data_IF_716847549477
#
_entry.id   IF_716847549477
#
_cell.length_a   1.000
_cell.length_b   1.000
_cell.length_c   1.000
_cell.angle_alpha   90.00
_cell.angle_beta   90.00
_cell.angle_gamma   90.00
#
_symmetry.space_group_name_H-M   'P 1'
#
loop_
_entity.id
_entity.type
_entity.pdbx_description
1 polymer ?
#
# COMPACT_ATOMS: atom_id res chain seq x y z
N UNK A 1 -2.93 23.63 -50.15
CA UNK A 1 -2.83 23.51 -49.05
C UNK A 1 -3.69 23.20 -47.74
N UNK A 2 -4.45 23.30 -47.93
CA UNK A 2 -6.18 22.88 -47.51
C UNK A 2 -6.25 21.98 -46.53
N UNK A 3 -5.61 20.91 -47.01
CA UNK A 3 -5.81 19.76 -46.44
C UNK A 3 -4.59 19.18 -45.22
N UNK A 4 -3.56 19.60 -44.83
CA UNK A 4 -2.60 19.44 -43.88
C UNK A 4 -3.07 19.53 -42.49
N UNK A 5 -3.98 21.04 -41.99
CA UNK A 5 -4.48 20.98 -41.08
C UNK A 5 -5.31 20.17 -40.33
N UNK A 6 -5.61 19.06 -41.11
CA UNK A 6 -6.93 18.06 -40.56
C UNK A 6 -6.37 17.12 -39.61
N UNK A 7 -5.28 16.73 -40.42
CA UNK A 7 -4.64 15.62 -39.46
C UNK A 7 -3.94 15.82 -38.55
N UNK A 8 -3.56 16.99 -38.15
CA UNK A 8 -3.04 17.44 -36.39
C UNK A 8 -3.90 17.62 -35.60
N UNK A 9 -5.27 17.69 -35.58
CA UNK A 9 -5.80 17.45 -34.63
C UNK A 9 -6.81 15.96 -34.25
N UNK A 10 -6.73 14.89 -34.84
CA UNK A 10 -6.79 13.71 -34.55
C UNK A 10 -6.10 12.99 -33.40
N UNK A 11 -4.41 13.74 -33.64
CA UNK A 11 -3.50 13.20 -32.84
C UNK A 11 -3.42 13.32 -31.24
N UNK A 12 -3.56 14.45 -31.36
CA UNK A 12 -3.98 15.29 -29.86
C UNK A 12 -5.07 14.48 -28.86
N UNK A 13 -6.02 13.79 -29.43
CA UNK A 13 -7.32 13.13 -28.68
C UNK A 13 -7.30 11.68 -27.90
N UNK A 14 -5.71 11.13 -28.76
CA UNK A 14 -5.40 9.85 -27.72
C UNK A 14 -4.50 10.06 -26.72
N UNK A 15 -4.27 10.50 -25.84
CA UNK A 15 -3.45 10.54 -24.54
C UNK A 15 -4.37 10.69 -23.62
N UNK A 16 -5.60 11.37 -23.34
CA UNK A 16 -5.98 11.19 -22.13
C UNK A 16 -5.87 9.76 -21.45
N UNK A 17 -4.64 8.91 -21.09
CA UNK A 17 -4.98 7.89 -20.42
C UNK A 17 -5.87 7.72 -19.38
N UNK A 18 -6.87 7.10 -19.26
CA UNK A 18 -7.72 7.58 -17.62
C UNK A 18 -6.49 6.93 -16.88
N UNK A 19 -6.88 7.68 -16.19
CA UNK A 19 -6.17 7.82 -14.81
C UNK A 19 -6.08 5.91 -14.03
N UNK A 20 -5.34 5.26 -14.06
CA UNK A 20 -5.24 3.88 -13.69
C UNK A 20 -5.72 4.43 -12.22
N UNK A 21 -7.25 4.41 -11.93
CA UNK A 21 -7.47 4.34 -10.55
C UNK A 21 -7.30 2.89 -9.50
N UNK A 22 -6.29 3.16 -9.16
CA UNK A 22 -5.92 2.02 -7.99
C UNK A 22 -6.42 2.23 -6.40
N UNK A 23 -6.97 1.24 -5.72
CA UNK A 23 -7.05 1.32 -4.04
C UNK A 23 -5.72 1.49 -3.92
N UNK A 24 -5.58 1.53 -2.30
CA UNK A 24 -4.67 2.52 -1.46
C UNK A 24 -4.38 1.89 -0.31
N UNK A 25 -2.75 0.99 -0.52
CA UNK A 25 -2.29 0.51 1.04
C UNK A 25 -1.26 1.59 1.63
N UNK A 26 -1.22 1.88 3.10
CA UNK A 26 -0.03 2.54 3.20
C UNK A 26 0.13 2.45 4.61
N UNK A 27 1.28 2.66 5.46
CA UNK A 27 1.52 2.24 6.30
C UNK A 27 1.75 4.20 7.04
N UNK A 28 1.39 3.88 8.60
CA UNK A 28 1.30 5.00 9.35
C UNK A 28 1.97 5.14 10.21
N UNK A 29 2.79 5.53 11.25
CA UNK A 29 3.81 5.76 11.98
C UNK A 29 3.11 6.72 13.51
N UNK A 30 3.08 7.33 13.01
CA UNK A 30 2.37 8.44 14.17
C UNK A 30 0.79 8.29 14.82
N UNK A 31 0.19 7.32 13.90
CA UNK A 31 -1.21 7.14 14.64
C UNK A 31 -2.09 7.48 13.95
N UNK A 32 -2.03 8.47 13.42
CA UNK A 32 -3.18 9.51 12.70
C UNK A 32 -3.98 9.35 11.57
N UNK A 33 -4.00 8.17 11.12
CA UNK A 33 -4.76 7.42 10.28
C UNK A 33 -4.38 7.89 8.53
N UNK A 34 -3.90 8.44 8.45
CA UNK A 34 -3.54 9.14 7.54
C UNK A 34 -1.69 8.94 7.07
N UNK A 35 -1.60 8.39 5.60
CA UNK A 35 0.07 8.44 5.17
C UNK A 35 0.63 10.17 4.53
N UNK A 36 1.31 10.67 5.25
CA UNK A 36 1.91 11.92 5.12
C UNK A 36 3.32 11.65 5.46
N UNK A 37 4.39 12.94 5.11
CA UNK A 37 5.31 13.49 5.50
C UNK A 37 6.28 13.05 7.10
N UNK A 38 5.11 13.28 8.23
CA UNK A 38 5.49 12.83 9.46
C UNK A 38 5.36 11.41 10.26
N UNK A 39 5.16 10.31 8.43
CA UNK A 39 5.35 9.18 8.88
C UNK A 39 6.96 8.51 8.73
N UNK A 40 7.53 9.30 9.47
CA UNK A 40 8.83 8.62 10.05
C UNK A 40 9.35 7.76 10.75
N UNK A 41 10.23 6.92 10.33
CA UNK A 41 10.61 5.86 11.19
C UNK A 41 11.63 6.36 12.18
N UNK A 42 11.44 6.40 12.91
CA UNK A 42 12.96 6.45 14.17
C UNK A 42 12.85 5.35 15.32
N UNK A 43 14.32 5.70 15.98
CA UNK A 43 14.70 4.92 16.91
C UNK A 43 13.46 4.65 18.02
N UNK A 44 12.61 5.37 17.98
CA UNK A 44 11.62 5.73 19.42
C UNK A 44 10.60 5.28 18.96
N UNK A 45 9.94 4.91 17.63
CA UNK A 45 9.02 3.82 16.72
C UNK A 45 8.92 3.06 17.15
N UNK A 46 8.10 2.38 18.12
CA UNK A 46 7.59 1.50 17.99
C UNK A 46 6.31 0.10 18.13
N UNK A 47 5.85 0.54 16.92
CA UNK A 47 4.52 0.03 16.19
C UNK A 47 4.55 0.82 14.31
N UNK A 48 4.14 0.23 13.73
CA UNK A 48 3.49 1.02 12.81
C UNK A 48 2.30 0.00 12.02
N UNK A 49 1.19 1.39 11.65
CA UNK A 49 0.07 1.05 11.87
C UNK A 49 -0.26 0.81 9.97
N UNK A 50 -0.71 -0.49 9.67
CA UNK A 50 -1.15 -0.77 8.52
C UNK A 50 -2.60 -0.57 7.71
N UNK A 51 -3.37 0.36 6.50
CA UNK A 51 -4.33 0.33 6.60
C UNK A 51 -4.61 0.44 5.00
N UNK A 52 -5.56 -0.10 4.80
CA UNK A 52 -6.14 -0.41 3.57
C UNK A 52 -8.06 0.08 3.21
N UNK A 53 -7.53 0.92 2.11
CA UNK A 53 -8.62 1.37 1.09
C UNK A 53 -8.96 0.63 -0.08
N UNK A 54 -9.96 -0.09 0.04
CA UNK A 54 -10.66 -0.61 -0.58
C UNK A 54 -11.34 0.18 -1.93
N UNK A 55 -11.50 1.10 -2.11
CA UNK A 55 -12.81 1.89 -2.54
C UNK A 55 -12.23 3.01 -3.03
N UNK A 56 -11.04 3.63 -2.49
CA UNK A 56 -10.33 5.48 -2.87
C UNK A 56 -8.77 4.85 -3.38
N UNK A 57 -8.59 5.72 -4.21
CA UNK A 57 -7.13 6.06 -4.76
C UNK A 57 -5.96 6.85 -3.43
N UNK A 58 -5.18 6.59 -3.40
CA UNK A 58 -4.33 7.87 -2.81
C UNK A 58 -4.36 8.88 -3.08
N UNK A 59 -5.16 9.56 -4.51
CA UNK A 59 -5.40 11.18 -4.51
C UNK A 59 -6.81 11.18 -4.05
N UNK A 60 -7.70 10.25 -3.32
CA UNK A 60 -8.73 10.13 -2.75
C UNK A 60 -9.95 10.03 -3.83
N UNK A 61 -9.63 9.68 -4.95
CA UNK A 61 -10.70 9.34 -5.49
C UNK A 61 -11.50 8.38 -6.01
N UNK A 62 -12.81 7.80 -5.90
CA UNK A 62 -13.32 6.61 -5.44
C UNK A 62 -13.14 5.99 -6.79
N UNK A 63 -12.83 4.41 -6.32
CA UNK A 63 -12.68 3.29 -7.30
C UNK A 63 -13.34 2.69 -7.22
N UNK A 64 -14.05 2.06 -8.31
CA UNK A 64 -14.96 1.34 -8.70
C UNK A 64 -14.52 0.08 -9.37
N UNK A 65 -14.88 -0.80 -9.46
CA UNK A 65 -14.90 -2.34 -10.58
C UNK A 65 -14.91 -1.95 -11.72
N UNK A 66 -13.83 -2.25 -12.55
CA UNK A 66 -14.47 -2.02 -14.30
C UNK A 66 -15.41 -2.69 -14.78
N UNK A 67 -16.43 -3.27 -14.08
CA UNK A 67 -17.46 -3.38 -14.77
C UNK A 67 -19.03 -3.09 -14.27
N UNK A 68 -18.67 -1.80 -13.12
CA UNK A 68 -19.33 -0.93 -12.34
C UNK A 68 -20.60 -1.99 -11.45
N UNK A 69 -20.51 -3.42 -11.31
CA UNK A 69 -21.60 -3.95 -10.90
C UNK A 69 -20.74 -4.42 -9.64
N UNK A 70 -19.84 -4.81 -9.37
CA UNK A 70 -19.28 -6.08 -8.51
C UNK A 70 -18.61 -4.67 -7.19
N UNK A 71 -19.26 -5.07 -5.87
CA UNK A 71 -18.58 -4.10 -4.93
C UNK A 71 -17.03 -4.60 -4.87
N UNK A 72 -16.24 -3.54 -4.48
CA UNK A 72 -14.98 -4.21 -3.74
C UNK A 72 -14.47 -4.00 -2.43
N UNK A 73 -15.55 -4.84 -2.06
CA UNK A 73 -15.18 -5.86 -1.02
C UNK A 73 -13.89 -6.56 -0.67
N UNK A 74 -13.90 -6.97 0.72
CA UNK A 74 -12.47 -7.84 0.67
C UNK A 74 -12.89 -9.14 1.66
N UNK A 75 -12.48 -10.18 1.55
CA UNK A 75 -12.54 -11.25 1.84
C UNK A 75 -11.07 -11.66 2.24
N UNK A 76 -9.86 -11.09 1.29
CA UNK A 76 -8.79 -11.84 2.10
C UNK A 76 -8.02 -10.69 1.67
N UNK A 77 -6.97 -10.36 2.28
CA UNK A 77 -5.82 -9.51 2.65
C UNK A 77 -4.22 -10.17 2.74
N UNK A 78 -3.47 -9.94 2.10
CA UNK A 78 -2.07 -9.99 2.14
C UNK A 78 -0.81 -8.65 1.83
N UNK A 79 -0.09 -8.40 3.02
CA UNK A 79 0.80 -7.39 2.65
C UNK A 79 2.21 -8.09 3.22
N UNK A 80 3.27 -7.74 2.38
CA UNK A 80 4.92 -7.63 2.91
C UNK A 80 5.46 -6.64 2.90
N UNK A 81 6.38 -6.60 3.71
CA UNK A 81 7.34 -5.12 4.07
C UNK A 81 8.65 -5.47 3.68
N UNK A 82 9.11 -4.16 3.12
CA UNK A 82 10.80 -4.20 2.92
C UNK A 82 11.43 -3.46 4.08
N UNK A 83 12.59 -3.42 4.61
CA UNK A 83 12.81 -2.56 5.31
C UNK A 83 14.39 -2.58 5.02
N UNK A 84 14.53 -0.72 4.10
CA UNK A 84 16.04 -0.46 3.36
C UNK A 84 16.12 0.75 4.12
N UNK A 85 17.51 1.28 3.33
CA UNK A 85 17.92 2.57 3.94
C UNK A 85 19.46 2.26 5.10
N UNK A 86 19.66 3.36 5.42
CA UNK A 86 20.41 3.28 6.57
C UNK A 86 19.74 3.36 7.76
N UNK A 87 20.17 1.34 7.90
CA UNK A 87 19.30 0.98 9.89
C UNK A 87 18.92 -0.49 9.06
N UNK A 88 18.16 -0.66 10.05
CA UNK A 88 17.48 -1.77 9.75
C UNK A 88 16.02 -1.69 11.23
N UNK A 89 15.30 -2.77 10.39
CA UNK A 89 14.25 -3.03 11.41
C UNK A 89 13.91 -4.38 12.25
N UNK A 90 13.80 -4.56 13.16
CA UNK A 90 13.43 -6.03 14.07
C UNK A 90 12.13 -6.53 13.98
N UNK A 91 11.28 -7.09 13.64
CA UNK A 91 10.11 -7.35 13.75
C UNK A 91 9.34 -8.15 14.79
N UNK A 92 8.66 -7.59 15.77
CA UNK A 92 8.77 -8.46 16.97
C UNK A 92 7.36 -9.20 17.22
N UNK A 93 6.51 -8.09 16.00
CA UNK A 93 5.15 -9.30 16.24
C UNK A 93 3.82 -8.19 14.77
N UNK A 94 3.04 -8.69 14.75
CA UNK A 94 1.94 -8.36 13.97
C UNK A 94 0.41 -8.62 15.19
N UNK A 95 -0.38 -7.28 15.40
CA UNK A 95 -1.75 -7.56 15.83
C UNK A 95 -2.33 -7.19 14.84
N UNK A 96 -3.34 -8.24 14.73
CA UNK A 96 -4.73 -7.87 13.71
C UNK A 96 -5.21 -6.78 14.26
N UNK A 97 -6.12 -5.82 13.56
CA UNK A 97 -6.99 -4.70 14.41
C UNK A 97 -8.50 -5.02 14.60
N UNK A 98 -8.86 -4.82 15.73
CA UNK A 98 -9.94 -5.12 16.39
C UNK A 98 -11.30 -5.52 15.14
N UNK A 99 -11.08 -4.37 14.66
CA UNK A 99 -12.24 -4.38 13.53
C UNK A 99 -12.27 -5.51 12.38
N UNK A 100 -11.05 -5.99 11.66
CA UNK A 100 -10.52 -7.03 11.10
C UNK A 100 -11.06 -8.11 12.23
N UNK A 101 -10.69 -8.55 12.90
CA UNK A 101 -11.07 -9.38 14.15
C UNK A 101 -12.91 -9.62 13.77
N UNK A 102 -13.17 -8.41 14.25
CA UNK A 102 -14.83 -8.57 14.24
C UNK A 102 -15.58 -8.94 12.79
N UNK A 103 -14.76 -8.51 12.04
CA UNK A 103 -15.10 -8.69 10.45
C UNK A 103 -14.96 -10.21 9.95
N UNK A 104 -14.31 -10.76 11.55
CA UNK A 104 -14.14 -12.25 11.29
C UNK A 104 -13.16 -13.23 10.00
N UNK A 105 -11.92 -12.09 9.91
CA UNK A 105 -10.61 -12.13 9.41
C UNK A 105 -10.43 -13.18 10.08
N UNK A 106 -9.80 -14.81 9.73
CA UNK A 106 -9.07 -15.25 10.57
C UNK A 106 -6.86 -15.19 9.75
N UNK A 107 -6.10 -15.74 10.79
CA UNK A 107 -4.79 -16.19 10.27
C UNK A 107 -5.02 -17.07 8.89
N UNK A 108 -4.83 -16.69 7.78
CA UNK A 108 -4.14 -17.36 6.84
C UNK A 108 -2.65 -18.01 6.69
N UNK A 109 -2.03 -16.75 6.91
CA UNK A 109 -0.66 -17.01 6.53
C UNK A 109 0.22 -16.38 8.09
N UNK A 110 0.74 -17.20 8.91
CA UNK A 110 1.45 -16.62 10.13
C UNK A 110 2.16 -15.46 9.39
N UNK A 111 2.04 -14.30 10.82
CA UNK A 111 3.74 -13.60 10.09
C UNK A 111 4.46 -14.28 10.46
N UNK A 112 5.30 -13.40 9.19
CA UNK A 112 6.64 -14.57 9.08
C UNK A 112 8.01 -13.71 8.92
N UNK A 113 8.89 -13.37 9.31
CA UNK A 113 9.95 -12.76 9.12
C UNK A 113 11.29 -13.50 8.45
N UNK A 114 11.54 -12.60 7.23
CA UNK A 114 12.53 -13.56 6.76
C UNK A 114 13.78 -12.48 6.58
N UNK A 115 15.44 -12.03 7.09
CA UNK A 115 15.82 -10.80 7.16
C UNK A 115 15.56 -9.75 7.52
N UNK A 116 15.31 -8.67 6.02
CA UNK A 116 14.39 -7.24 6.58
C UNK A 116 12.90 -7.39 6.11
N UNK A 117 12.42 -8.25 5.64
CA UNK A 117 11.12 -8.89 4.87
C UNK A 117 10.10 -9.25 6.37
N UNK A 118 9.19 -9.02 6.03
CA UNK A 118 8.17 -9.68 7.03
C UNK A 118 6.75 -9.76 6.34
N UNK A 119 6.08 -10.28 6.58
CA UNK A 119 4.86 -10.91 5.67
C UNK A 119 3.59 -11.49 6.47
N UNK A 120 2.08 -10.95 6.28
CA UNK A 120 0.61 -11.89 6.47
C UNK A 120 0.20 -12.08 5.36
N UNK A 121 -0.74 -13.06 6.02
CA UNK A 121 -2.08 -13.05 5.65
C UNK A 121 -3.12 -13.52 6.49
N UNK A 122 -4.13 -12.94 6.17
CA UNK A 122 -5.55 -13.13 6.27
C UNK A 122 -6.46 -13.35 5.43
N UNK A 123 -7.78 -14.26 5.80
CA UNK A 123 -8.47 -14.69 5.35
C UNK A 123 -10.35 -14.68 5.71
N UNK A 124 -11.45 -14.32 5.78
CA UNK A 124 -12.76 -14.46 6.04
C UNK A 124 -13.54 -15.14 5.65
N UNK A 125 -14.67 -15.80 6.21
CA UNK A 125 -15.61 -16.33 5.38
C UNK A 125 -16.58 -15.24 4.86
N UNK A 126 -16.69 -14.24 5.37
CA UNK A 126 -17.63 -12.83 4.21
C UNK A 126 -17.04 -12.32 3.65
N UNK A 127 -17.46 -10.90 3.03
CA UNK A 127 -16.87 -10.33 2.74
C UNK A 127 -16.91 -8.88 3.70
N UNK A 128 -15.92 -7.95 4.36
CA UNK A 128 -15.94 -6.94 4.04
C UNK A 128 -16.68 -6.08 3.65
N UNK A 129 -17.51 -5.17 3.26
CA UNK A 129 -17.56 -3.43 2.39
C UNK A 129 -16.42 -2.78 2.26
N UNK A 130 -16.60 -2.59 1.04
CA UNK A 130 -15.77 -1.59 0.69
C UNK A 130 -15.79 -0.24 1.41
N UNK A 131 -14.37 -0.04 1.39
CA UNK A 131 -13.71 1.00 2.60
C UNK A 131 -12.56 1.04 3.21
N UNK A 132 -12.64 1.75 4.17
CA UNK A 132 -10.89 1.58 4.63
C UNK A 132 -10.88 1.31 5.87
N UNK A 133 -10.05 0.32 5.98
CA UNK A 133 -9.41 -0.43 7.39
C UNK A 133 -8.25 -0.20 7.99
N UNK A 134 -8.46 -0.23 8.78
CA UNK A 134 -6.94 -0.78 9.53
C UNK A 134 -6.75 -1.96 9.55
N UNK A 135 -5.93 -2.79 9.07
CA UNK A 135 -5.60 -4.23 9.30
C UNK A 135 -5.19 -4.64 10.49
N UNK A 136 -4.10 -3.80 10.76
CA UNK A 136 -3.42 -4.17 12.16
C UNK A 136 -1.94 -3.36 12.01
N UNK A 137 -1.29 -3.41 13.32
CA UNK A 137 -0.32 -2.73 13.86
C UNK A 137 1.11 -3.78 13.50
N UNK A 138 2.12 -3.50 12.81
CA UNK A 138 3.64 -4.32 13.11
C UNK A 138 4.10 -3.35 14.44
N UNK A 139 4.67 -4.72 14.81
CA UNK A 139 5.55 -4.11 16.79
C UNK A 139 6.54 -4.26 16.18
N UNK A 140 7.74 -3.06 16.37
CA UNK A 140 9.10 -3.19 15.75
C UNK A 140 10.07 -2.61 17.02
N UNK A 141 11.38 -2.72 16.22
CA UNK A 141 12.88 -1.87 16.95
C UNK A 141 13.10 -1.30 15.79
N UNK A 142 13.72 -0.32 16.03
CA UNK A 142 14.56 0.10 14.93
C UNK A 142 15.73 0.70 15.37
N UNK A 143 16.36 0.88 14.60
CA UNK A 143 18.37 0.68 14.36
C UNK A 143 18.61 1.98 13.22
N UNK A 144 19.22 2.99 13.26
CA UNK A 144 19.23 3.94 12.46
C UNK A 144 18.30 4.42 11.63
N UNK A 145 18.36 4.76 10.21
CA UNK A 145 17.09 5.55 9.78
C UNK A 145 16.47 4.44 8.50
N UNK A 146 15.85 3.81 8.87
CA UNK A 146 15.34 2.62 7.58
C UNK A 146 14.24 3.61 7.16
N UNK A 147 13.49 2.83 5.87
CA UNK A 147 12.43 3.07 5.30
C UNK A 147 11.89 1.77 5.03
N UNK A 148 10.46 1.66 5.70
CA UNK A 148 9.66 0.31 5.47
C UNK A 148 8.66 0.63 3.96
N UNK A 149 9.04 -0.12 2.93
CA UNK A 149 7.95 -0.23 1.64
C UNK A 149 7.31 -1.55 1.37
N UNK A 150 6.32 -1.60 0.93
CA UNK A 150 5.34 -2.35 0.39
C UNK A 150 6.25 -2.96 -0.62
N UNK A 151 5.71 -4.46 -0.52
CA UNK A 151 6.31 -5.68 -1.67
C UNK A 151 4.83 -6.37 -2.46
N UNK A 152 4.76 -5.63 -3.50
CA UNK A 152 4.07 -6.08 -4.71
C UNK A 152 3.75 -7.32 -4.72
N UNK A 153 4.84 -7.85 -4.85
CA UNK A 153 5.31 -9.29 -5.39
C UNK A 153 6.15 -10.10 -4.17
N UNK A 154 5.94 -10.84 -3.40
CA UNK A 154 6.71 -11.30 -3.13
C UNK A 154 8.08 -12.71 -3.20
N UNK A 155 9.05 -12.77 -3.62
CA UNK A 155 9.99 -13.66 -4.26
C UNK A 155 10.63 -14.65 -3.20
N UNK A 156 10.45 -14.04 -1.85
CA UNK A 156 11.04 -14.88 -1.07
C UNK A 156 10.28 -15.72 -0.26
N UNK A 157 11.06 -17.36 -0.48
CA UNK A 157 10.65 -18.31 -0.18
C UNK A 157 9.98 -18.55 1.44
N UNK A 158 10.52 -17.96 2.19
CA UNK A 158 10.20 -18.22 3.19
C UNK A 158 9.45 -17.42 4.15
N UNK A 159 8.69 -16.11 2.96
CA UNK A 159 7.32 -15.42 3.49
C UNK A 159 6.12 -15.94 2.69
N UNK A 160 5.33 -16.91 2.99
CA UNK A 160 4.31 -17.82 2.64
C UNK A 160 3.36 -16.59 2.13
N UNK A 161 3.13 -15.19 2.27
CA UNK A 161 2.61 -14.24 1.48
C UNK A 161 2.95 -14.12 0.00
N UNK A 162 1.90 -14.06 -0.53
CA UNK A 162 2.46 -13.53 -2.22
C UNK A 162 2.94 -12.21 -2.59
N UNK A 163 2.34 -11.44 -1.50
CA UNK A 163 2.71 -10.28 -1.76
C UNK A 163 2.36 -9.21 -1.16
N UNK A 164 1.74 -7.99 -1.40
CA UNK A 164 0.92 -7.37 -0.89
C UNK A 164 -0.33 -6.87 -1.73
N UNK A 165 -1.50 -7.27 -1.29
CA UNK A 165 -2.98 -7.02 -2.03
C UNK A 165 -3.99 -7.66 -1.31
N UNK A 166 -4.87 -8.04 -1.71
CA UNK A 166 -6.84 -8.21 -1.36
C UNK A 166 -7.27 -8.74 -2.29
N UNK A 167 -8.03 -9.86 -1.89
CA UNK A 167 -9.17 -10.26 -2.68
C UNK A 167 -10.75 -9.78 -2.69
N UNK A 168 -10.96 -9.46 -3.83
CA UNK A 168 -12.35 -8.88 -3.90
C UNK A 168 -13.21 -9.44 -4.89
N UNK A 169 -14.74 -9.27 -5.13
CA UNK A 169 -15.49 -9.93 -6.30
C UNK A 169 -15.38 -8.75 -7.50
N UNK A 170 -14.28 -7.98 -7.61
CA UNK A 170 -13.95 -7.31 -8.69
C UNK A 170 -14.17 -8.33 -9.98
N UNK A 171 -13.14 -9.45 -10.26
CA UNK A 171 -13.37 -10.01 -10.98
C UNK A 171 -14.05 -11.13 -11.25
N UNK A 172 -15.41 -10.57 -12.44
CA UNK A 172 -16.60 -11.30 -12.84
C UNK A 172 -16.36 -12.46 -13.72
N UNK A 173 -15.43 -12.35 -14.11
CA UNK A 173 -14.55 -13.43 -15.38
C UNK A 173 -14.59 -15.43 -14.42
N UNK A 174 -14.26 -14.99 -13.29
CA UNK A 174 -14.19 -16.18 -13.05
C UNK A 174 -15.55 -16.70 -11.49
N UNK A 175 -16.32 -17.71 -11.62
CA UNK A 175 -17.21 -17.98 -10.75
C UNK A 175 -17.35 -17.15 -9.28
N UNK A 176 -18.80 -16.86 -9.10
CA UNK A 176 -19.18 -15.64 -8.07
C UNK A 176 -18.47 -15.94 -6.88
N UNK A 177 -17.29 -16.61 -6.64
CA UNK A 177 -17.09 -17.11 -5.84
C UNK A 177 -15.35 -16.64 -5.78
N UNK A 178 -14.83 -16.39 -6.47
CA UNK A 178 -13.64 -16.37 -6.73
C UNK A 178 -12.79 -15.28 -6.63
N UNK A 179 -11.82 -14.90 -5.96
CA UNK A 179 -11.65 -13.11 -5.77
C UNK A 179 -10.06 -12.99 -6.73
N UNK A 180 -10.16 -11.82 -7.48
CA UNK A 180 -9.12 -11.57 -7.69
C UNK A 180 -7.68 -10.79 -6.81
N UNK A 181 -6.81 -11.51 -6.77
CA UNK A 181 -5.77 -10.74 -6.29
C UNK A 181 -4.96 -10.00 -6.77
N UNK A 182 -5.11 -8.54 -6.38
CA UNK A 182 -4.93 -7.53 -7.61
C UNK A 182 -3.73 -6.71 -6.82
N UNK A 183 -2.61 -7.39 -7.42
CA UNK A 183 -1.39 -6.66 -6.85
C UNK A 183 -1.62 -5.47 -8.20
N UNK A 184 -2.20 -5.71 -9.21
CA UNK A 184 -1.61 -4.78 -10.08
C UNK A 184 -3.03 -3.64 -10.25
N UNK A 185 -3.68 -3.20 -8.89
CA UNK A 185 -5.20 -2.91 -8.44
C UNK A 185 -4.91 -1.71 -7.17
N UNK A 186 -3.60 -1.30 -6.65
CA UNK A 186 -3.54 -1.09 -5.56
C UNK A 186 -1.86 0.37 -5.53
N UNK A 187 -1.79 0.98 -5.32
CA UNK A 187 -1.10 2.09 -4.92
C UNK A 187 -0.32 1.64 -3.42
N UNK A 188 0.56 1.75 -3.29
CA UNK A 188 1.03 1.54 -2.11
C UNK A 188 2.08 2.75 -1.28
N UNK A 189 1.93 3.11 0.29
CA UNK A 189 2.89 3.94 0.33
C UNK A 189 3.51 3.41 1.72
N UNK A 190 4.99 3.87 1.56
CA UNK A 190 5.60 3.26 2.93
C UNK A 190 5.98 4.40 4.00
N UNK A 191 6.37 3.81 4.93
CA UNK A 191 7.08 5.09 5.82
C UNK A 191 8.48 5.83 5.22
N UNK A 192 8.66 6.85 5.79
CA UNK A 192 10.13 7.63 4.90
C UNK A 192 11.52 7.50 6.38
N UNK A 193 12.81 7.73 5.97
CA UNK A 193 13.51 7.90 6.23
C UNK A 193 13.64 9.40 7.17
N UNK A 194 14.15 8.85 8.58
CA UNK A 194 14.11 9.97 9.52
C UNK A 194 15.65 10.96 9.01
N UNK A 195 15.94 10.36 8.23
CA UNK A 195 17.43 11.12 7.81
C UNK A 195 16.73 12.66 6.96
N UNK A 196 16.94 13.76 7.64
CA UNK A 196 16.78 15.40 7.10
C UNK A 196 17.07 15.19 5.71
N UNK A 197 16.33 14.94 4.73
CA UNK A 197 16.38 15.65 3.26
C UNK A 197 17.55 16.75 3.62
N UNK A 198 18.72 16.64 3.17
CA UNK A 198 19.64 18.21 3.19
C UNK A 198 19.04 19.44 2.70
N UNK A 199 19.06 19.81 3.48
CA UNK A 199 18.47 21.32 3.43
C UNK A 199 18.66 21.97 2.16
N UNK A 200 17.02 21.96 1.92
CA UNK A 200 17.19 22.42 0.53
C UNK A 200 18.09 23.30 -0.52
N UNK A 201 18.27 22.84 -1.43
CA UNK A 201 19.22 23.45 -2.69
C UNK A 201 19.38 25.34 -2.45
N UNK A 202 18.04 25.82 -1.84
CA UNK A 202 18.14 27.08 -0.87
C UNK A 202 19.36 27.56 0.22
N UNK A 203 19.56 26.30 0.72
CA UNK A 203 20.57 26.43 1.89
C UNK A 203 21.91 26.77 1.76
N UNK A 204 22.54 25.82 0.55
CA UNK A 204 23.90 26.02 -0.10
C UNK A 204 23.47 27.29 -1.23
N UNK A 205 22.29 27.68 -2.18
CA UNK A 205 22.53 28.92 -2.29
C UNK A 205 23.19 30.31 -1.83
N UNK A 206 21.97 29.80 -0.27
CA UNK A 206 22.81 31.32 0.28
C UNK A 206 24.35 31.15 1.01
N UNK A 207 24.88 29.62 0.82
CA UNK A 207 26.01 30.04 0.80
C UNK A 207 27.06 30.37 0.08
N UNK A 208 26.54 30.43 -1.17
CA UNK A 208 27.13 30.70 -2.12
C UNK A 208 27.80 32.57 -2.55
N UNK A 209 26.58 33.11 -2.13
CA UNK A 209 26.53 34.53 -1.92
C UNK A 209 26.71 35.46 -0.78
N UNK A 210 27.29 34.91 0.21
CA UNK A 210 28.22 34.89 1.30
C UNK A 210 29.84 35.38 1.26
#
# INVERSE_FOLDING_TARGET
MRHFLLLLGVIAAMAIGAPAYSQYVFMDVNGDGVNTLADVLTSSSTTVHVYFDTNHSKAGATVTCTDGVHPLDMAIYDFVVHASGSGSVTYNGYTQSAVMNAAGFQQLNAFTVSGQNAGVGYIANNYANPGRYELGTISVTITGSPILTFVGTSTDPAIPSFGTGYGTHCDASVNTNEETLGIDFFDADGTRSSTPTESTTWGKIKQLYR
#
